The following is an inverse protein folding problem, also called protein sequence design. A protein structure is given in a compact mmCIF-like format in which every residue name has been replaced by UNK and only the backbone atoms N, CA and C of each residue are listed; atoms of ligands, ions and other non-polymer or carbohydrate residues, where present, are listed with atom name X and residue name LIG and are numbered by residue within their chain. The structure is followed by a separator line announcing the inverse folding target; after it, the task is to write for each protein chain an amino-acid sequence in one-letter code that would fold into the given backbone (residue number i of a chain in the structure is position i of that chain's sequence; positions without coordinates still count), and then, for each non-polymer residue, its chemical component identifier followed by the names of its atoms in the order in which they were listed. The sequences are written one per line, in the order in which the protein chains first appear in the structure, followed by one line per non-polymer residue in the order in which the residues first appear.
data_IF_667990503862
#
_entry.id   IF_667990503862
#
_cell.length_a   1.000
_cell.length_b   1.000
_cell.length_c   1.000
_cell.angle_alpha   90.00
_cell.angle_beta   90.00
_cell.angle_gamma   90.00
#
_symmetry.space_group_name_H-M   'P 1'
#
loop_
_entity.id
_entity.type
_entity.pdbx_description
1 polymer ?
#
# COMPACT_ATOMS: atom_id res chain seq x y z
N UNK A 1 -6.22 31.56 -7.59
CA UNK A 1 -5.40 32.64 -7.07
C UNK A 1 -4.38 31.69 -7.01
N UNK A 2 -2.96 32.37 -7.73
CA UNK A 2 -2.04 30.99 -7.40
C UNK A 2 -1.14 31.58 -6.25
N UNK A 3 -0.79 30.85 -5.42
CA UNK A 3 0.28 30.79 -4.27
C UNK A 3 1.49 30.89 -4.68
N UNK A 4 2.25 32.37 -4.53
CA UNK A 4 4.16 32.37 -4.83
C UNK A 4 4.30 31.61 -3.53
N UNK A 5 5.11 30.64 -3.66
CA UNK A 5 6.17 30.51 -2.67
C UNK A 5 7.53 31.26 -2.94
N UNK A 6 7.62 31.73 -1.43
CA UNK A 6 8.90 32.41 -1.35
C UNK A 6 10.51 31.20 -0.84
N UNK A 7 11.36 31.06 -1.48
CA UNK A 7 12.54 30.66 -0.94
C UNK A 7 13.44 31.26 -0.84
N UNK A 8 13.97 31.21 0.31
CA UNK A 8 15.21 32.15 0.85
C UNK A 8 16.46 31.50 0.72
N UNK A 9 17.30 31.00 0.12
CA UNK A 9 18.41 30.68 -0.45
C UNK A 9 19.64 31.29 0.32
N UNK A 10 20.65 31.04 1.15
CA UNK A 10 21.97 31.58 2.08
C UNK A 10 22.64 30.84 1.72
N UNK A 11 23.94 31.57 0.66
CA UNK A 11 25.37 30.72 0.71
C UNK A 11 26.38 31.68 1.61
N UNK A 12 26.66 30.95 2.54
CA UNK A 12 27.90 31.60 3.06
C UNK A 12 28.66 30.60 2.52
N UNK A 13 29.52 31.91 1.62
CA UNK A 13 31.06 31.33 0.99
C UNK A 13 31.94 31.98 2.21
N UNK A 14 32.62 31.21 2.89
CA UNK A 14 33.60 32.05 4.16
C UNK A 14 35.39 31.83 2.99
N UNK A 15 35.45 32.75 2.33
CA UNK A 15 36.38 32.85 2.06
C UNK A 15 36.74 34.17 1.90
N UNK A 16 38.23 34.68 1.57
CA UNK A 16 38.36 36.27 1.53
C UNK A 16 38.74 36.65 -0.29
N UNK A 17 37.66 36.70 -0.98
CA UNK A 17 37.29 37.41 -1.98
C UNK A 17 35.63 37.59 -2.65
N UNK A 18 34.76 38.50 -2.66
CA UNK A 18 33.80 38.73 -3.55
C UNK A 18 32.88 37.71 -3.28
N UNK A 19 31.49 37.95 -2.53
CA UNK A 19 30.81 36.95 -2.25
C UNK A 19 29.83 37.42 -3.54
N UNK A 20 28.82 36.28 -4.10
CA UNK A 20 27.98 36.84 -5.63
C UNK A 20 26.45 36.44 -5.13
N UNK A 21 25.59 37.25 -4.57
CA UNK A 21 24.63 36.49 -4.46
C UNK A 21 23.75 36.52 -5.49
N UNK A 22 23.15 35.40 -5.96
CA UNK A 22 22.08 35.17 -7.31
C UNK A 22 20.99 34.92 -6.35
N UNK A 23 19.89 36.04 -6.61
CA UNK A 23 18.78 35.87 -5.74
C UNK A 23 17.95 35.39 -7.45
N UNK A 24 16.93 34.49 -7.70
CA UNK A 24 16.34 33.92 -8.34
C UNK A 24 14.51 33.49 -7.54
N UNK A 25 13.94 34.33 -8.05
CA UNK A 25 12.32 34.06 -7.98
C UNK A 25 11.95 32.69 -8.46
N UNK A 26 11.06 31.32 -8.20
CA UNK A 26 11.07 30.35 -8.89
C UNK A 26 9.28 29.52 -8.36
N UNK A 27 8.47 29.61 -9.34
CA UNK A 27 7.36 28.81 -8.84
C UNK A 27 7.07 27.77 -8.95
N UNK A 28 6.10 26.84 -8.25
CA UNK A 28 5.77 25.73 -8.25
C UNK A 28 6.35 24.56 -9.80
N UNK A 29 6.65 23.54 -9.53
CA UNK A 29 6.82 22.70 -10.26
C UNK A 29 8.27 22.49 -11.21
N UNK A 30 9.40 23.41 -10.49
CA UNK A 30 10.62 23.57 -11.02
C UNK A 30 11.86 22.72 -10.87
N UNK A 31 12.75 21.93 -10.92
CA UNK A 31 13.73 21.35 -10.46
C UNK A 31 14.72 22.47 -10.24
N UNK A 32 15.17 22.19 -8.97
CA UNK A 32 16.52 23.45 -8.07
C UNK A 32 17.51 22.98 -9.01
N UNK A 33 18.18 23.14 -9.74
CA UNK A 33 19.35 23.46 -10.31
C UNK A 33 20.59 24.06 -10.10
N UNK A 34 21.33 23.97 -8.68
CA UNK A 34 22.77 25.13 -8.23
C UNK A 34 23.91 24.24 -8.91
N UNK A 35 24.81 24.78 -9.15
CA UNK A 35 25.95 24.79 -9.54
C UNK A 35 27.37 25.46 -8.47
N UNK A 36 28.19 25.18 -8.18
CA UNK A 36 29.15 25.56 -7.64
C UNK A 36 30.43 25.16 -7.71
N UNK A 37 31.37 25.75 -8.56
CA UNK A 37 32.72 25.10 -8.64
C UNK A 37 33.37 25.60 -7.93
N UNK A 38 34.15 25.53 -6.83
CA UNK A 38 35.08 26.17 -6.07
C UNK A 38 36.51 26.23 -6.70
N UNK A 39 37.31 26.81 -6.49
CA UNK A 39 38.73 27.34 -7.20
C UNK A 39 39.72 27.03 -6.18
N UNK A 40 39.58 26.30 -5.27
CA UNK A 40 40.44 26.01 -4.18
C UNK A 40 40.01 25.09 -3.26
N UNK A 41 40.72 24.48 -2.38
CA UNK A 41 40.46 23.06 -1.34
C UNK A 41 39.54 23.57 -0.05
N UNK A 42 38.95 24.45 -0.35
CA UNK A 42 38.03 25.03 1.08
C UNK A 42 36.91 23.42 0.89
N UNK A 43 36.66 23.91 2.08
CA UNK A 43 35.65 22.69 2.52
C UNK A 43 33.45 23.82 2.19
N UNK A 44 33.05 23.71 1.44
CA UNK A 44 31.93 23.98 0.88
C UNK A 44 30.63 23.19 1.71
N UNK A 45 29.89 24.03 2.10
CA UNK A 45 28.99 23.57 3.14
C UNK A 45 27.90 24.23 2.24
N UNK A 46 26.64 23.55 2.18
CA UNK A 46 25.67 24.29 1.16
C UNK A 46 24.26 23.89 2.41
N UNK A 47 23.25 24.80 2.15
CA UNK A 47 22.01 24.30 3.34
C UNK A 47 20.89 24.43 2.29
N UNK A 48 20.07 24.19 2.15
CA UNK A 48 18.99 24.00 1.34
C UNK A 48 17.66 23.64 2.53
N UNK A 49 16.91 24.61 2.05
CA UNK A 49 15.59 24.50 2.87
C UNK A 49 14.22 24.88 2.18
N UNK A 50 13.99 23.60 1.30
CA UNK A 50 12.48 23.57 0.66
C UNK A 50 11.15 23.83 1.59
N UNK A 51 10.60 24.71 1.09
CA UNK A 51 9.10 24.85 1.80
C UNK A 51 7.96 24.39 0.87
N UNK A 52 8.04 23.46 -0.11
CA UNK A 52 7.42 22.21 -0.42
C UNK A 52 8.06 21.28 -1.31
N UNK A 53 6.99 20.09 -1.91
CA UNK A 53 7.64 19.06 -2.56
C UNK A 53 8.77 19.08 -4.06
N UNK A 54 9.43 20.11 -3.68
CA UNK A 54 10.62 20.21 -4.37
C UNK A 54 11.55 18.74 -4.77
N UNK A 55 12.01 18.32 -5.65
CA UNK A 55 12.90 17.56 -5.81
C UNK A 55 14.14 17.74 -6.05
N UNK A 56 15.07 18.19 -5.24
CA UNK A 56 16.84 18.68 -5.12
C UNK A 56 17.49 17.88 -5.79
N UNK A 57 17.97 18.68 -7.15
CA UNK A 57 18.82 17.37 -6.94
C UNK A 57 20.41 18.51 -7.61
N UNK A 58 21.13 17.99 -6.36
CA UNK A 58 22.85 19.13 -6.36
C UNK A 58 23.75 17.45 -6.69
N UNK A 59 24.25 18.66 -7.39
CA UNK A 59 25.67 17.41 -8.80
C UNK A 59 27.15 18.65 -8.44
N UNK A 60 27.90 17.59 -7.63
CA UNK A 60 29.12 18.54 -7.26
C UNK A 60 30.46 18.00 -8.25
N UNK A 61 31.33 18.30 -9.28
CA UNK A 61 32.09 17.88 -9.83
C UNK A 61 33.33 18.23 -9.21
N UNK A 62 33.95 17.51 -8.10
CA UNK A 62 35.42 17.69 -7.69
C UNK A 62 36.58 17.59 -8.99
N UNK A 63 37.21 18.75 -8.64
CA UNK A 63 38.79 19.00 -9.20
C UNK A 63 40.17 18.39 -8.09
N UNK A 64 39.81 18.54 -7.12
CA UNK A 64 40.98 17.77 -6.53
C UNK A 64 40.01 16.74 -5.09
N UNK A 65 41.04 15.83 -4.24
CA UNK A 65 40.86 15.37 -3.35
C UNK A 65 39.90 15.84 -1.99
N UNK A 66 39.28 16.83 -2.46
CA UNK A 66 38.05 17.44 -1.19
C UNK A 66 37.35 16.30 -0.91
N UNK A 67 37.36 16.01 0.03
CA UNK A 67 35.81 15.10 1.00
C UNK A 67 35.15 16.28 1.17
N UNK A 68 33.31 15.70 0.44
CA UNK A 68 32.22 16.55 0.44
C UNK A 68 31.67 15.66 1.63
N UNK A 69 30.91 16.85 2.51
CA UNK A 69 30.02 16.11 3.08
C UNK A 69 28.42 16.94 2.54
N UNK A 70 27.64 16.80 2.47
CA UNK A 70 26.34 17.01 2.49
C UNK A 70 25.37 16.52 3.32
N UNK A 71 24.89 17.86 4.09
CA UNK A 71 24.05 17.57 5.09
C UNK A 71 22.82 18.23 4.54
N UNK A 72 21.59 17.36 4.59
CA UNK A 72 20.07 18.19 4.31
C UNK A 72 19.20 18.36 5.87
N UNK A 73 19.37 19.31 6.25
CA UNK A 73 18.42 19.33 7.48
C UNK A 73 17.12 19.70 7.57
N UNK A 74 16.23 19.20 7.59
CA UNK A 74 14.95 19.65 6.68
C UNK A 74 13.85 19.68 8.39
N UNK A 75 13.97 21.12 8.96
CA UNK A 75 12.66 21.39 9.86
C UNK A 75 11.72 21.84 9.32
N UNK A 76 10.67 20.74 9.84
CA UNK A 76 9.47 20.96 9.45
C UNK A 76 9.17 21.80 10.69
N UNK A 77 8.33 23.19 10.35
CA UNK A 77 7.34 23.58 11.38
C UNK A 77 6.06 23.46 11.94
N UNK A 78 5.82 22.95 13.04
CA UNK A 78 5.05 22.35 13.94
C UNK A 78 3.83 23.00 13.29
N UNK A 79 3.16 22.73 12.26
CA UNK A 79 1.77 22.81 12.16
C UNK A 79 0.60 22.20 12.79
N UNK A 80 -0.85 22.32 12.74
CA UNK A 80 -1.74 21.99 13.51
C UNK A 80 -1.81 20.12 12.28
N UNK A 81 -1.91 19.39 13.73
CA UNK A 81 -1.78 17.68 13.46
C UNK A 81 -2.78 17.62 11.98
N UNK A 82 -2.88 17.62 10.75
CA UNK A 82 -3.39 16.48 10.13
C UNK A 82 -3.46 15.14 10.31
N UNK A 83 -4.92 14.63 10.27
CA UNK A 83 -5.21 13.26 10.41
C UNK A 83 -5.52 12.53 9.18
N UNK A 84 -5.22 13.05 8.44
CA UNK A 84 -5.16 12.66 6.58
C UNK A 84 -3.43 12.11 6.38
N UNK A 85 -2.87 12.25 7.03
CA UNK A 85 -1.40 11.17 7.09
C UNK A 85 -1.61 9.78 6.64
N UNK A 86 -1.62 9.34 5.65
CA UNK A 86 -1.64 7.67 5.73
C UNK A 86 -0.66 6.99 7.02
N UNK A 87 -1.38 5.82 7.92
CA UNK A 87 -0.95 5.26 8.66
C UNK A 87 0.58 4.53 7.98
N UNK A 88 1.90 4.75 8.56
CA UNK A 88 2.70 4.47 8.60
C UNK A 88 2.47 2.73 7.54
N UNK A 89 1.80 1.88 8.00
CA UNK A 89 1.02 0.72 7.79
C UNK A 89 0.78 0.71 6.46
N UNK A 90 0.33 1.94 5.76
CA UNK A 90 0.12 2.01 4.77
C UNK A 90 1.01 1.66 3.54
N UNK A 91 2.50 2.12 3.44
CA UNK A 91 3.34 1.82 3.10
C UNK A 91 3.59 0.63 2.90
N UNK A 92 3.56 -0.18 3.93
CA UNK A 92 4.00 -1.95 3.90
C UNK A 92 2.70 -2.34 3.41
N UNK A 93 1.42 -1.87 3.42
CA UNK A 93 0.54 -2.80 2.99
C UNK A 93 0.21 -3.20 1.26
N UNK A 94 0.96 -1.77 1.00
CA UNK A 94 1.33 -1.31 -0.78
C UNK A 94 2.62 -2.42 -1.30
N UNK A 95 3.43 -2.43 -0.53
CA UNK A 95 4.62 -3.20 -0.53
C UNK A 95 4.96 -4.82 -0.70
N UNK A 96 4.20 -5.20 0.12
CA UNK A 96 3.72 -6.59 -0.11
C UNK A 96 2.60 -7.01 -0.35
N UNK A 97 1.92 -6.67 -1.38
CA UNK A 97 1.04 -7.24 -2.20
C UNK A 97 1.22 -8.08 -2.39
N UNK A 98 0.57 -9.64 -2.61
CA UNK A 98 0.31 -11.00 -2.99
C UNK A 98 1.11 -11.87 -1.85
N UNK A 99 1.96 -11.19 -0.87
CA UNK A 99 2.20 -12.15 -0.05
C UNK A 99 1.76 -12.57 1.22
N UNK A 100 1.89 -13.51 1.15
CA UNK A 100 1.52 -14.74 2.55
C UNK A 100 2.34 -14.93 3.49
N UNK A 101 2.52 -15.43 4.60
CA UNK A 101 3.71 -15.94 5.40
C UNK A 101 4.57 -15.90 4.65
N UNK A 102 5.52 -14.86 4.11
CA UNK A 102 6.67 -14.43 3.19
C UNK A 102 6.86 -15.18 2.07
N UNK A 103 5.40 -15.98 1.54
CA UNK A 103 5.29 -16.27 -0.19
C UNK A 103 4.74 -15.60 -0.99
N UNK A 104 5.41 -14.99 -1.69
CA UNK A 104 4.64 -14.16 -2.97
C UNK A 104 3.85 -15.25 -3.84
N UNK A 105 2.53 -14.65 -4.17
CA UNK A 105 2.10 -14.80 -5.20
C UNK A 105 2.03 -14.06 -6.42
N UNK A 106 2.14 -14.15 -7.26
CA UNK A 106 2.05 -12.98 -8.75
C UNK A 106 0.50 -13.24 -8.79
N UNK A 107 -0.39 -14.39 -8.94
CA UNK A 107 -1.95 -14.56 -9.13
C UNK A 107 -2.56 -13.62 -7.70
N UNK A 108 -2.02 -13.83 -6.60
CA UNK A 108 -2.14 -12.81 -5.53
C UNK A 108 -2.36 -11.56 -5.58
N UNK A 109 -1.22 -11.13 -6.33
CA UNK A 109 -0.71 -9.74 -6.53
C UNK A 109 -1.87 -9.09 -7.55
N UNK A 110 -2.10 -9.90 -8.16
CA UNK A 110 -2.70 -9.53 -9.00
C UNK A 110 -4.12 -8.96 -8.80
N UNK A 111 -4.91 -10.40 -7.69
CA UNK A 111 -6.41 -9.88 -7.29
C UNK A 111 -5.98 -8.72 -5.82
N UNK A 112 -5.02 -8.51 -5.12
CA UNK A 112 -5.03 -7.67 -4.48
C UNK A 112 -4.79 -6.25 -5.02
N UNK A 113 -4.06 -6.03 -6.29
CA UNK A 113 -3.83 -4.83 -7.17
C UNK A 113 -5.39 -4.53 -7.95
N UNK A 114 -6.05 -5.31 -8.39
CA UNK A 114 -7.44 -5.49 -8.76
C UNK A 114 -8.86 -4.77 -7.80
N UNK A 115 -8.11 -5.48 -6.52
CA UNK A 115 -9.43 -5.28 -5.10
C UNK A 115 -8.80 -3.49 -5.19
N UNK A 116 -7.18 -2.76 -4.97
CA UNK A 116 -7.37 -1.78 -4.51
C UNK A 116 -7.78 -0.69 -5.71
N UNK A 117 -7.58 -1.32 -6.86
CA UNK A 117 -8.21 -0.34 -7.97
C UNK A 117 -9.99 0.04 -8.00
N UNK A 118 -10.81 -1.26 -7.16
CA UNK A 118 -12.22 -1.02 -7.04
C UNK A 118 -12.50 -0.27 -5.96
N UNK A 119 -11.79 0.03 -4.84
CA UNK A 119 -11.54 0.67 -3.73
C UNK A 119 -11.01 2.41 -4.58
N UNK A 120 -10.37 2.55 -5.12
CA UNK A 120 -9.77 3.55 -5.77
C UNK A 120 -11.14 4.36 -6.27
N UNK A 121 -11.49 2.79 -7.24
CA UNK A 121 -12.71 3.28 -8.05
C UNK A 121 -14.36 3.58 -7.24
N UNK A 122 -14.26 3.44 -5.71
CA UNK A 122 -14.89 4.14 -4.94
C UNK A 122 -15.68 2.50 -4.11
N UNK A 123 -15.46 1.80 -4.31
CA UNK A 123 -15.88 0.49 -3.50
C UNK A 123 -15.70 0.82 -1.96
N UNK A 124 -16.51 0.83 -1.16
CA UNK A 124 -16.59 1.24 0.09
C UNK A 124 -17.29 0.01 1.12
N UNK A 125 -17.66 -1.42 0.23
CA UNK A 125 -17.83 -2.58 1.22
C UNK A 125 -17.02 -3.30 0.34
N UNK A 126 -15.84 -3.99 0.88
CA UNK A 126 -14.78 -4.84 0.38
C UNK A 126 -15.46 -6.13 0.85
N UNK A 127 -16.10 -6.62 1.35
CA UNK A 127 -16.64 -7.60 1.18
C UNK A 127 -17.89 -8.39 0.58
N UNK A 128 -18.60 -7.51 -0.30
CA UNK A 128 -19.68 -7.41 -1.56
C UNK A 128 -18.59 -7.57 -2.75
N UNK A 129 -17.28 -7.75 -2.64
CA UNK A 129 -16.46 -7.73 -4.50
C UNK A 129 -15.89 -9.13 -4.57
N UNK A 130 -15.94 -9.91 -4.98
CA UNK A 130 -15.16 -10.95 -5.60
C UNK A 130 -13.76 -11.19 -5.40
N UNK A 131 -12.90 -9.97 -5.98
CA UNK A 131 -11.67 -9.82 -5.81
C UNK A 131 -11.18 -9.53 -4.58
N UNK A 132 -12.00 -8.77 -3.93
CA UNK A 132 -11.42 -8.24 -2.51
C UNK A 132 -11.72 -9.34 -1.05
N UNK A 133 -12.39 -10.06 -1.67
CA UNK A 133 -12.91 -11.38 -1.09
C UNK A 133 -11.61 -12.60 -1.08
N UNK A 134 -11.45 -12.56 -2.37
CA UNK A 134 -10.29 -13.75 -2.96
C UNK A 134 -8.91 -12.83 -2.32
N UNK A 135 -8.77 -11.59 -2.58
CA UNK A 135 -7.30 -10.85 -2.35
C UNK A 135 -7.34 -11.48 -0.51
N UNK A 136 -7.78 -11.36 0.40
CA UNK A 136 -8.28 -11.42 1.85
C UNK A 136 -7.92 -12.92 2.39
N UNK A 137 -8.40 -13.48 1.40
CA UNK A 137 -8.03 -15.25 1.41
C UNK A 137 -6.77 -15.63 0.80
N UNK A 138 -6.07 -14.68 -0.17
CA UNK A 138 -4.47 -15.30 -0.65
C UNK A 138 -3.51 -14.26 0.01
N UNK A 139 -4.22 -13.21 0.26
CA UNK A 139 -2.78 -12.37 0.85
C UNK A 139 -3.07 -11.91 2.44
N UNK A 140 -4.43 -12.46 3.36
CA UNK A 140 -5.00 -12.36 4.52
C UNK A 140 -5.76 -11.26 4.87
N UNK A 141 -6.36 -11.59 6.03
CA UNK A 141 -7.37 -10.28 5.92
C UNK A 141 -6.69 -9.02 6.63
N UNK A 142 -6.32 -8.81 7.21
CA UNK A 142 -5.57 -7.61 7.70
C UNK A 142 -4.62 -6.92 7.23
N UNK A 143 -4.08 -7.13 5.66
CA UNK A 143 -3.36 -6.33 4.79
C UNK A 143 -4.58 -5.89 3.95
N UNK A 144 -5.73 -6.95 3.34
CA UNK A 144 -6.39 -6.25 2.62
C UNK A 144 -7.39 -5.07 3.54
N UNK A 145 -7.92 -5.18 4.79
CA UNK A 145 -8.45 -4.54 5.19
C UNK A 145 -7.57 -2.89 5.45
N UNK A 146 -6.54 -3.08 5.89
CA UNK A 146 -5.35 -2.20 6.02
C UNK A 146 -5.26 -1.47 4.32
N UNK A 147 -4.65 -2.10 4.00
CA UNK A 147 -4.68 -1.46 2.23
C UNK A 147 -6.26 -0.67 2.16
N UNK A 148 -7.21 -1.49 2.13
CA UNK A 148 -8.65 -0.68 2.04
C UNK A 148 -8.67 0.62 3.03
N UNK A 149 -8.28 0.17 4.41
CA UNK A 149 -8.57 1.45 4.84
C UNK A 149 -7.35 2.38 4.90
N UNK A 150 -6.38 2.21 4.04
CA UNK A 150 -5.54 3.41 3.71
C UNK A 150 -6.05 4.35 2.45
N UNK A 151 -6.94 3.54 1.52
CA UNK A 151 -7.35 4.15 0.23
C UNK A 151 -8.67 4.90 0.52
N UNK A 152 -9.62 4.27 1.60
CA UNK A 152 -10.55 4.69 1.34
C UNK A 152 -11.37 5.22 3.03
N UNK A 153 -11.41 6.22 3.48
CA UNK A 153 -12.14 6.11 4.97
C UNK A 153 -13.25 6.13 5.45
N UNK A 154 -14.33 5.35 4.29
CA UNK A 154 -15.25 4.74 5.69
C UNK A 154 -14.98 3.43 5.53
N UNK A 155 -14.03 2.87 5.05
CA UNK A 155 -13.25 1.17 4.94
C UNK A 155 -12.31 1.52 6.72
N UNK A 156 -11.76 2.48 6.49
CA UNK A 156 -10.78 2.68 8.20
C UNK A 156 -11.66 3.38 9.21
N UNK A 157 -12.58 3.90 9.05
CA UNK A 157 -13.66 4.01 10.51
C UNK A 157 -14.59 2.91 10.62
N UNK A 158 -14.49 1.93 10.00
CA UNK A 158 -15.31 0.76 10.50
C UNK A 158 -14.43 0.13 11.34
N UNK A 159 -12.78 0.04 11.03
CA UNK A 159 -11.95 -1.37 11.24
C UNK A 159 -11.66 -2.75 10.84
N UNK A 160 -11.30 -3.22 11.20
CA UNK A 160 -11.58 -4.73 10.97
C UNK A 160 -12.46 -5.31 11.15
N UNK A 161 -12.97 -5.25 12.13
CA UNK A 161 -14.52 -6.18 12.54
C UNK A 161 -16.00 -5.10 12.25
N UNK A 162 -15.52 -3.69 12.45
CA UNK A 162 -16.80 -3.25 11.80
C UNK A 162 -16.96 -3.32 10.19
N UNK A 163 -16.31 -3.82 9.26
CA UNK A 163 -16.86 -4.04 8.11
C UNK A 163 -18.53 -4.44 7.95
N UNK A 164 -18.76 -4.78 6.64
CA UNK A 164 -20.03 -5.08 6.34
C UNK A 164 -20.15 -6.68 6.59
N UNK A 165 -20.79 -7.41 6.78
CA UNK A 165 -21.32 -9.01 6.25
C UNK A 165 -21.35 -8.70 5.29
N UNK A 166 -20.19 -10.43 4.79
CA UNK A 166 -20.24 -10.96 3.22
C UNK A 166 -21.09 -10.64 2.74
N UNK A 167 -21.17 -10.32 1.65
CA UNK A 167 -22.70 -10.28 0.69
C UNK A 167 -23.09 -11.60 0.36
N UNK A 168 -24.02 -12.06 0.83
CA UNK A 168 -24.55 -13.32 0.78
C UNK A 168 -24.67 -13.69 -1.18
N UNK A 169 -25.26 -13.36 -1.36
CA UNK A 169 -24.83 -13.04 -3.09
C UNK A 169 -23.48 -13.58 -3.72
N UNK A 170 -22.71 -13.21 -2.87
CA UNK A 170 -21.40 -13.38 -3.26
C UNK A 170 -21.12 -14.75 -2.61
N UNK A 171 -21.57 -15.02 -1.44
CA UNK A 171 -21.64 -16.49 -0.82
C UNK A 171 -21.97 -17.24 -1.60
N UNK A 172 -23.27 -17.05 -2.28
CA UNK A 172 -24.01 -18.05 -3.06
C UNK A 172 -23.28 -18.22 -4.29
N UNK A 173 -22.13 -17.08 -4.89
CA UNK A 173 -21.62 -17.39 -6.14
C UNK A 173 -20.08 -18.75 -6.00
N UNK A 174 -20.29 -18.64 -4.47
CA UNK A 174 -19.23 -19.84 -4.49
C UNK A 174 -19.62 -21.06 -4.52
N UNK A 175 -20.57 -21.15 -3.45
CA UNK A 175 -21.35 -22.44 -3.20
C UNK A 175 -22.21 -22.99 -4.44
N UNK A 176 -22.74 -22.00 -5.12
CA UNK A 176 -23.77 -22.74 -5.82
C UNK A 176 -25.12 -22.59 -5.27
N UNK A 177 -26.81 -22.84 -6.46
CA UNK A 177 -27.16 -22.65 -5.57
C UNK A 177 -28.30 -23.64 -3.91
N UNK A 178 -27.42 -24.26 -3.66
CA UNK A 178 -27.50 -24.27 -2.10
C UNK A 178 -27.18 -23.61 -1.43
N UNK A 179 -26.63 -22.60 -1.35
CA UNK A 179 -26.69 -21.50 -0.48
C UNK A 179 -28.25 -21.03 0.27
N UNK A 180 -29.31 -21.21 -0.68
CA UNK A 180 -30.63 -20.85 -0.25
C UNK A 180 -31.42 -22.48 0.00
N UNK A 181 -30.38 -23.33 0.47
CA UNK A 181 -31.52 -24.33 0.47
C UNK A 181 -31.56 -24.20 2.17
N UNK A 182 -32.58 -24.60 2.79
CA UNK A 182 -32.87 -25.14 4.71
C UNK A 182 -31.46 -25.18 5.12
N UNK A 183 -30.80 -24.70 5.75
CA UNK A 183 -29.44 -24.93 6.44
C UNK A 183 -28.23 -24.27 5.55
N UNK A 184 -28.53 -23.92 4.12
CA UNK A 184 -27.02 -23.75 3.17
C UNK A 184 -26.18 -24.87 3.09
N UNK A 185 -25.28 -24.85 2.40
CA UNK A 185 -24.48 -25.80 1.73
C UNK A 185 -22.88 -24.89 2.73
N UNK A 186 -22.10 -25.30 3.04
CA UNK A 186 -20.22 -24.81 3.44
C UNK A 186 -19.69 -24.72 1.89
N UNK A 187 -18.73 -24.13 2.09
CA UNK A 187 -17.39 -24.17 1.44
C UNK A 187 -16.68 -25.44 1.37
N UNK A 188 -16.86 -26.18 0.73
CA UNK A 188 -15.89 -27.25 0.08
C UNK A 188 -14.14 -26.51 -0.35
N UNK A 189 -13.60 -27.79 -0.28
CA UNK A 189 -12.33 -27.28 -0.78
C UNK A 189 -12.39 -26.85 -2.28
N UNK A 190 -13.17 -27.57 -3.01
CA UNK A 190 -13.47 -27.43 -4.61
C UNK A 190 -14.21 -25.76 -4.96
N UNK A 191 -14.85 -25.63 -4.07
CA UNK A 191 -15.93 -24.43 -4.16
C UNK A 191 -15.00 -23.77 -3.68
N UNK A 192 -13.46 -23.47 -3.16
CA UNK A 192 -12.68 -22.48 -2.96
C UNK A 192 -11.91 -22.20 -4.08
N UNK A 193 -11.57 -23.43 -4.31
CA UNK A 193 -10.63 -23.55 -5.64
C UNK A 193 -11.11 -22.32 -6.67
N UNK A 194 -12.34 -23.10 -7.12
CA UNK A 194 -13.01 -22.81 -8.49
C UNK A 194 -13.27 -21.13 -7.91
N UNK A 195 -13.81 -20.57 -6.77
CA UNK A 195 -14.06 -18.89 -6.83
C UNK A 195 -12.74 -18.70 -6.94
N UNK A 196 -11.48 -19.11 -6.56
CA UNK A 196 -10.49 -18.01 -6.93
C UNK A 196 -9.87 -18.10 -8.34
N UNK A 197 -10.16 -19.47 -8.74
CA UNK A 197 -9.79 -19.57 -10.48
C UNK A 197 -10.88 -18.68 -11.07
N UNK A 198 -12.12 -19.11 -10.69
CA UNK A 198 -13.28 -18.14 -11.46
C UNK A 198 -13.25 -16.63 -11.35
N UNK A 199 -12.69 -15.93 -9.98
CA UNK A 199 -12.29 -14.55 -9.49
C UNK A 199 -10.91 -14.39 -10.52
N UNK A 200 -9.77 -15.02 -10.72
CA UNK A 200 -8.99 -14.67 -11.46
C UNK A 200 -9.53 -15.17 -12.92
N UNK A 201 -9.85 -15.75 -13.27
CA UNK A 201 -10.87 -15.67 -15.16
C UNK A 201 -11.49 -14.42 -15.26
N UNK A 202 -12.19 -13.65 -14.24
CA UNK A 202 -13.42 -12.49 -14.27
C UNK A 202 -12.61 -11.27 -14.74
N UNK A 203 -11.39 -11.80 -14.23
CA UNK A 203 -10.67 -10.25 -14.13
C UNK A 203 -9.25 -10.19 -15.36
N UNK A 204 -9.60 -11.53 -16.29
CA UNK A 204 -8.91 -11.64 -16.98
C UNK A 204 -7.40 -11.69 -17.18
N UNK A 205 -7.01 -12.66 -16.18
CA UNK A 205 -5.72 -13.21 -15.37
C UNK A 205 -5.27 -13.95 -16.81
N UNK A 206 -3.64 -13.40 -16.49
CA UNK A 206 -2.86 -14.81 -17.67
C UNK A 206 -2.24 -15.66 -16.36
N UNK A 207 -1.89 -15.01 -15.20
CA UNK A 207 -1.30 -16.04 -14.23
C UNK A 207 -2.15 -16.27 -13.52
N UNK A 208 -1.66 -17.59 -12.93
CA UNK A 208 -2.23 -18.60 -12.15
C UNK A 208 -1.19 -19.03 -11.05
N UNK A 209 -1.91 -19.64 -9.78
CA UNK A 209 -1.23 -19.79 -8.76
C UNK A 209 -0.93 -21.53 -8.69
N UNK A 210 0.04 -21.93 -8.23
CA UNK A 210 -0.08 -23.22 -8.00
C UNK A 210 -1.61 -23.98 -6.70
N UNK A 211 -2.02 -24.28 -7.74
CA UNK A 211 -2.97 -24.95 -7.09
C UNK A 211 -3.31 -25.88 -5.89
N UNK A 212 -1.89 -26.62 -5.60
CA UNK A 212 -1.44 -27.53 -4.56
C UNK A 212 -0.71 -26.83 -3.33
N UNK A 213 0.06 -25.92 -3.82
CA UNK A 213 1.27 -25.11 -3.21
C UNK A 213 0.53 -23.92 -2.69
N UNK A 214 0.08 -23.17 -3.76
CA UNK A 214 -0.88 -22.32 -3.04
C UNK A 214 -1.89 -21.81 -2.74
N UNK A 215 -3.12 -22.66 -3.10
CA UNK A 215 -4.41 -22.71 -2.74
C UNK A 215 -4.69 -23.17 -1.68
N UNK A 216 -4.30 -24.68 -1.95
CA UNK A 216 -4.94 -25.66 -0.96
C UNK A 216 -3.71 -26.14 0.54
N UNK A 217 -2.71 -25.75 0.09
CA UNK A 217 -1.62 -26.06 1.39
C UNK A 217 -1.57 -24.56 1.87
N UNK A 218 -1.86 -23.47 1.68
CA UNK A 218 -1.75 -22.36 2.27
C UNK A 218 -3.03 -21.45 2.39
N UNK A 219 -3.40 -21.07 1.85
CA UNK A 219 -4.70 -19.97 2.01
C UNK A 219 -5.99 -20.59 2.26
N UNK A 220 -6.41 -21.98 1.67
CA UNK A 220 -7.31 -22.86 2.32
C UNK A 220 -6.82 -23.64 3.56
N UNK A 221 -5.74 -24.16 3.54
CA UNK A 221 -5.24 -24.81 5.12
C UNK A 221 -5.60 -23.69 6.30
N UNK A 222 -5.01 -22.27 6.07
CA UNK A 222 -5.29 -21.57 6.75
C UNK A 222 -6.65 -21.12 7.30
N UNK A 223 -7.70 -21.18 6.41
CA UNK A 223 -9.22 -20.49 6.48
C UNK A 223 -9.55 -21.76 7.19
N UNK A 224 -9.51 -23.38 7.24
CA UNK A 224 -9.86 -24.45 7.71
C UNK A 224 -9.41 -24.70 9.16
N UNK A 225 -7.62 -23.90 9.00
CA UNK A 225 -7.32 -23.96 10.51
C UNK A 225 -7.95 -22.64 11.13
N UNK A 226 -7.97 -22.06 11.10
CA UNK A 226 -8.48 -20.71 11.83
C UNK A 226 -10.20 -21.03 12.39
N UNK A 227 -10.76 -21.41 11.07
CA UNK A 227 -12.56 -22.04 11.21
C UNK A 227 -12.78 -23.08 12.47
N UNK A 228 -11.47 -24.03 12.15
CA UNK A 228 -11.98 -25.59 13.07
C UNK A 228 -13.41 -26.20 12.76
N UNK A 229 -13.91 -25.94 11.33
CA UNK A 229 -14.94 -26.30 10.79
C UNK A 229 -14.42 -27.81 10.13
N UNK A 230 -13.17 -28.65 10.04
CA UNK A 230 -12.85 -30.04 8.93
C UNK A 230 -12.85 -29.16 7.75
N UNK A 231 -13.73 -30.09 6.92
CA UNK A 231 -13.12 -30.17 5.20
C UNK A 231 -14.24 -29.02 4.92
N UNK A 232 -14.79 -28.55 5.59
CA UNK A 232 -16.07 -27.49 4.69
C UNK A 232 -16.27 -26.41 5.75
N UNK A 233 -16.33 -25.17 5.33
CA UNK A 233 -16.68 -24.21 5.83
C UNK A 233 -18.14 -23.20 5.75
N UNK A 234 -18.71 -23.33 6.63
CA UNK A 234 -19.81 -22.08 6.49
C UNK A 234 -19.93 -21.35 6.26
N UNK A 235 -20.92 -20.28 6.22
CA UNK A 235 -21.26 -18.50 6.01
C UNK A 235 -20.64 -18.18 7.25
N UNK A 236 -20.96 -18.46 8.32
CA UNK A 236 -21.16 -17.51 9.57
C UNK A 236 -19.25 -17.99 9.97
N UNK A 237 -18.75 -18.73 9.53
CA UNK A 237 -17.46 -19.13 10.22
C UNK A 237 -16.41 -18.72 8.84
N UNK A 238 -17.00 -18.66 7.81
CA UNK A 238 -16.29 -17.70 6.86
C UNK A 238 -15.86 -16.13 6.54
N UNK A 239 -17.41 -15.82 7.10
CA UNK A 239 -17.91 -14.17 7.24
C UNK A 239 -16.78 -14.10 8.71
N UNK A 240 -17.01 -14.78 9.89
CA UNK A 240 -16.17 -14.73 10.97
C UNK A 240 -14.51 -14.38 11.00
N UNK A 241 -14.06 -15.49 9.92
CA UNK A 241 -12.41 -15.32 9.41
C UNK A 241 -12.16 -13.77 8.75
N UNK A 242 -13.26 -13.58 7.83
CA UNK A 242 -13.61 -12.10 7.30
C UNK A 242 -12.97 -10.96 7.87
N UNK A 243 -13.50 -11.01 9.36
CA UNK A 243 -13.23 -10.14 10.04
C UNK A 243 -12.93 -10.03 11.85
N UNK A 244 -12.37 -11.25 11.77
CA UNK A 244 -11.93 -11.50 12.95
C UNK A 244 -10.11 -12.16 12.82
N UNK A 245 -10.03 -12.91 11.76
CA UNK A 245 -8.70 -13.86 12.17
C UNK A 245 -7.57 -12.92 11.73
N UNK A 246 -7.39 -11.61 11.58
CA UNK A 246 -6.21 -10.62 11.47
C UNK A 246 -5.14 -11.42 10.47
N UNK A 247 -5.44 -12.72 9.53
CA UNK A 247 -4.75 -13.84 8.79
C UNK A 247 -4.08 -12.34 8.10
N UNK A 248 -2.16 -12.55 7.70
CA UNK A 248 -1.96 -13.22 8.35
C UNK A 248 -1.53 -12.95 9.80
N UNK A 249 -1.44 -14.01 11.24
CA UNK A 249 -1.16 -13.69 12.05
C UNK A 249 0.16 -13.17 12.35
N UNK A 250 0.93 -11.81 12.92
CA UNK A 250 2.19 -11.69 13.08
C UNK A 250 2.40 -12.65 13.75
N UNK A 251 4.16 -12.83 13.20
CA UNK A 251 4.97 -14.29 13.84
C UNK A 251 5.75 -13.30 14.77
#
# INVERSE_FOLDING_TARGET
MMKVATILTSLLVASAASAAVVERQLFSDEVLATSAVPTSDAAVTATVTPTSDAVITATVVPTSDAVFTTSVTATTPAGPVDTSLPDPACGSYFKYLGFYRARYSAACALLASTCRARIEGGLTDIWSDNTCVATATCQGTSPTVGMAGCLNNNIRVLGHEGQQSLNYNLYAQIVGDCAWAPGGCPITQQNYIDFVYGTLSSIGSTVWPDVQADVIDLWWAELKEWTATGDSVPYLNFNDWLHYSHSPTPY
#
